data_IF_959893742139
#
_entry.id   IF_959893742139
#
_cell.length_a   1.000
_cell.length_b   1.000
_cell.length_c   1.000
_cell.angle_alpha   90.00
_cell.angle_beta   90.00
_cell.angle_gamma   90.00
#
_symmetry.space_group_name_H-M   'P 1'
#
loop_
_entity.id
_entity.type
_entity.pdbx_description
1 polymer ?
#
# COMPACT_ATOMS: atom_id res chain seq x y z
N UNK A 1 -4.42 -17.83 -20.48
CA UNK A 1 -5.98 -18.22 -18.67
C UNK A 1 -5.24 -17.50 -18.39
N UNK A 2 -5.79 -16.44 -18.31
CA UNK A 2 -5.82 -15.30 -17.79
C UNK A 2 -6.32 -15.62 -16.05
N UNK A 3 -5.57 -15.67 -14.74
CA UNK A 3 -6.21 -15.63 -13.57
C UNK A 3 -6.45 -14.99 -13.21
N UNK A 4 -8.38 -15.05 -12.57
CA UNK A 4 -8.68 -13.54 -12.35
C UNK A 4 -8.36 -12.71 -11.42
N UNK A 5 -7.09 -13.50 -10.23
CA UNK A 5 -6.36 -13.06 -9.37
C UNK A 5 -5.34 -11.76 -9.64
N UNK A 6 -5.06 -12.28 -10.10
CA UNK A 6 -3.41 -11.34 -10.92
C UNK A 6 -3.57 -10.56 -11.13
N UNK A 7 -5.02 -9.98 -11.92
CA UNK A 7 -5.59 -9.11 -12.73
C UNK A 7 -5.97 -8.06 -11.74
N UNK A 8 -6.49 -8.28 -10.84
CA UNK A 8 -7.21 -7.85 -9.57
C UNK A 8 -5.97 -7.40 -8.42
N UNK A 9 -4.98 -8.14 -8.50
CA UNK A 9 -3.76 -7.44 -8.03
C UNK A 9 -2.93 -6.09 -8.77
N UNK A 10 -3.06 -6.47 -9.81
CA UNK A 10 -2.23 -5.17 -10.62
C UNK A 10 -3.02 -4.09 -11.10
N UNK A 11 -4.21 -4.70 -10.71
CA UNK A 11 -5.66 -2.94 -10.72
C UNK A 11 -5.70 -2.45 -9.67
N UNK A 12 -5.32 -3.00 -8.25
CA UNK A 12 -5.34 -2.19 -6.76
C UNK A 12 -4.93 -1.39 -6.68
N UNK A 13 -5.93 -0.28 -6.42
CA UNK A 13 -4.86 0.96 -5.22
C UNK A 13 -6.04 0.96 -4.25
N UNK A 14 -4.54 1.67 -3.56
CA UNK A 14 -5.17 1.53 -1.66
C UNK A 14 -6.49 2.86 -2.12
N UNK A 15 -6.14 4.31 -2.74
CA UNK A 15 -6.82 5.22 -2.85
C UNK A 15 -8.30 4.56 -3.34
N UNK A 16 -8.68 3.58 -4.01
CA UNK A 16 -10.28 3.07 -4.20
C UNK A 16 -10.44 2.26 -4.00
N UNK A 17 -10.44 1.67 -2.52
CA UNK A 17 -10.58 0.50 -1.75
C UNK A 17 -12.07 0.80 -1.71
N UNK A 18 -12.94 -0.46 -2.14
CA UNK A 18 -13.88 -1.25 -2.05
C UNK A 18 -14.26 -1.69 -0.40
N UNK A 19 -15.66 -1.16 -0.21
CA UNK A 19 -15.91 -1.96 1.32
C UNK A 19 -16.01 -3.10 1.83
N UNK A 20 -15.81 -3.97 0.80
CA UNK A 20 -15.33 -5.97 1.07
C UNK A 20 -14.35 -5.95 1.20
N UNK A 21 -12.88 -4.94 0.68
CA UNK A 21 -11.18 -4.66 1.39
C UNK A 21 -11.33 -4.47 2.80
N UNK A 22 -12.48 -3.31 3.31
CA UNK A 22 -11.79 -3.35 4.98
C UNK A 22 -12.46 -4.44 5.20
N UNK A 23 -13.87 -5.06 5.01
CA UNK A 23 -14.03 -6.19 5.80
C UNK A 23 -13.63 -7.03 5.38
N UNK A 24 -13.02 -8.02 4.39
CA UNK A 24 -11.89 -9.06 4.41
C UNK A 24 -10.87 -8.10 3.04
N UNK A 25 -9.68 -8.30 3.51
CA UNK A 25 -8.80 -7.61 3.11
C UNK A 25 -7.98 -8.78 2.68
N UNK A 26 -7.50 -9.86 3.39
CA UNK A 26 -7.21 -10.93 3.52
C UNK A 26 -6.94 -11.87 1.96
N UNK A 27 -8.02 -11.93 1.06
CA UNK A 27 -7.78 -12.76 -0.23
C UNK A 27 -6.86 -11.93 -1.61
N UNK A 28 -7.44 -10.50 -1.11
CA UNK A 28 -6.79 -9.11 -1.93
C UNK A 28 -5.13 -8.90 -1.76
N UNK A 29 -4.63 -9.18 -0.55
CA UNK A 29 -3.60 -9.36 0.32
C UNK A 29 -2.68 -10.56 -0.31
N UNK A 30 -2.85 -11.92 -0.47
CA UNK A 30 -2.62 -12.94 -1.24
C UNK A 30 -2.75 -12.70 -2.67
N UNK A 31 -3.21 -11.88 -3.47
CA UNK A 31 -2.95 -12.42 -4.81
C UNK A 31 -1.54 -10.98 -4.72
N UNK A 32 -1.82 -10.16 -4.22
CA UNK A 32 -0.96 -9.17 -4.12
C UNK A 32 0.62 -10.14 -3.54
N UNK A 33 0.81 -10.51 -3.02
CA UNK A 33 1.75 -10.97 -2.42
C UNK A 33 2.17 -12.04 -3.64
N UNK A 34 1.48 -12.80 -4.24
CA UNK A 34 1.66 -14.05 -4.95
C UNK A 34 2.29 -13.16 -6.63
N UNK A 35 1.45 -11.92 -6.73
CA UNK A 35 1.21 -11.74 -8.22
C UNK A 35 2.13 -10.42 -8.41
N UNK A 36 2.81 -9.24 -7.28
CA UNK A 36 2.64 -8.08 -7.42
C UNK A 36 2.79 -7.45 -5.90
N UNK A 37 3.71 -8.58 -5.52
CA UNK A 37 4.62 -7.55 -3.71
C UNK A 37 4.58 -6.55 -3.31
N UNK A 38 5.05 -5.72 -4.49
CA UNK A 38 6.31 -4.32 -4.21
C UNK A 38 4.67 -3.51 -5.78
N UNK A 39 3.49 -2.95 -5.36
CA UNK A 39 2.63 -2.69 -5.81
C UNK A 39 2.85 -0.92 -5.64
N UNK A 40 2.85 -0.29 -7.07
CA UNK A 40 2.64 1.30 -7.50
C UNK A 40 1.09 1.36 -7.39
N UNK A 41 0.73 2.91 -6.39
CA UNK A 41 0.06 3.19 -6.54
C UNK A 41 -0.38 4.17 -7.65
N UNK A 42 -1.48 4.78 -8.40
CA UNK A 42 -1.25 5.93 -9.26
C UNK A 42 -0.81 7.28 -8.40
N UNK A 43 -1.03 7.45 -7.33
CA UNK A 43 -0.59 8.56 -6.45
C UNK A 43 0.49 8.99 -6.46
N UNK A 44 1.59 7.47 -7.11
CA UNK A 44 2.71 7.47 -7.01
C UNK A 44 3.29 6.69 -5.46
N UNK A 45 2.89 6.53 -4.44
CA UNK A 45 3.13 5.38 -3.40
C UNK A 45 3.28 4.15 -3.61
N UNK A 46 3.91 3.75 -2.95
CA UNK A 46 4.26 2.13 -2.84
C UNK A 46 3.73 1.44 -2.10
N UNK A 47 2.82 0.15 -2.26
CA UNK A 47 2.33 -0.80 -1.39
C UNK A 47 3.40 -2.13 -1.30
N UNK A 48 3.37 -2.67 0.13
CA UNK A 48 4.06 -3.26 0.21
C UNK A 48 3.04 -4.90 0.83
N UNK A 49 3.45 -5.80 0.24
CA UNK A 49 2.50 -7.05 1.36
C UNK A 49 3.80 -8.03 1.57
N UNK A 50 5.27 -8.11 1.32
CA UNK A 50 5.83 -9.32 1.93
C UNK A 50 6.58 -9.05 3.01
N UNK A 51 6.61 -9.72 4.10
CA UNK A 51 7.36 -9.13 5.13
C UNK A 51 8.42 -8.78 5.23
N UNK A 52 9.51 -9.87 4.28
CA UNK A 52 10.66 -9.34 4.19
C UNK A 52 11.06 -7.79 3.91
N UNK A 53 10.20 -7.32 2.77
CA UNK A 53 10.33 -5.82 2.23
C UNK A 53 10.03 -4.53 3.25
N UNK A 54 8.59 -5.05 3.93
CA UNK A 54 8.38 -4.11 5.19
C UNK A 54 9.37 -4.50 6.41
N UNK A 55 10.18 -5.66 6.66
CA UNK A 55 10.74 -5.38 7.61
C UNK A 55 12.41 -4.59 7.20
N UNK A 56 13.03 -4.67 6.13
CA UNK A 56 14.16 -4.18 5.29
C UNK A 56 13.45 -2.85 5.39
N UNK A 57 12.50 -2.18 4.76
CA UNK A 57 12.21 -0.83 4.96
C UNK A 57 12.11 -0.06 5.80
N UNK A 58 11.63 -0.67 7.14
CA UNK A 58 11.08 -0.07 8.49
C UNK A 58 12.42 -0.02 9.00
N UNK A 59 13.13 -1.13 9.22
CA UNK A 59 14.99 -1.01 9.63
C UNK A 59 15.91 0.15 9.18
N UNK A 60 15.39 0.64 7.89
CA UNK A 60 16.33 1.91 6.86
C UNK A 60 16.23 2.86 7.39
N UNK A 61 17.12 2.92 8.14
CA UNK A 61 17.48 4.84 8.82
C UNK A 61 17.36 5.77 7.68
N UNK A 62 17.23 5.65 6.47
CA UNK A 62 17.05 6.90 5.42
C UNK A 62 15.58 7.02 5.59
N UNK A 63 14.58 5.73 6.00
CA UNK A 63 13.07 5.69 5.81
C UNK A 63 12.76 6.38 6.84
N UNK A 64 12.11 7.98 6.39
CA UNK A 64 12.02 8.35 7.39
C UNK A 64 10.58 8.82 6.92
N UNK A 65 9.41 8.66 8.19
CA UNK A 65 8.16 8.86 8.49
C UNK A 65 7.88 10.65 8.69
N UNK A 66 8.14 11.21 7.25
CA UNK A 66 8.00 12.62 6.90
C UNK A 66 6.23 12.55 6.83
N UNK A 67 6.09 12.75 8.06
CA UNK A 67 4.60 12.94 7.76
C UNK A 67 4.06 14.59 7.80
N UNK A 68 4.92 15.48 7.60
CA UNK A 68 4.99 16.98 7.91
C UNK A 68 4.18 17.29 6.31
N UNK A 69 4.21 17.16 5.30
CA UNK A 69 2.93 16.92 3.95
C UNK A 69 1.79 16.34 4.45
N UNK A 70 1.96 15.76 4.82
CA UNK A 70 0.33 14.31 4.44
C UNK A 70 -0.74 14.85 5.75
N UNK A 71 -0.35 15.63 7.16
CA UNK A 71 -0.41 16.42 8.18
C UNK A 71 -0.88 17.54 8.11
N UNK A 72 -0.14 18.34 7.45
CA UNK A 72 0.04 19.44 6.81
C UNK A 72 -1.68 20.02 5.96
N UNK A 73 -2.00 18.93 5.02
CA UNK A 73 -3.10 18.80 4.24
C UNK A 73 -4.29 18.22 4.92
N UNK A 74 -3.96 17.58 6.08
CA UNK A 74 -5.06 16.86 6.87
C UNK A 74 -5.38 18.22 8.13
N UNK A 75 -4.69 18.61 8.32
CA UNK A 75 -5.21 18.97 9.85
C UNK A 75 -4.19 20.69 10.14
N UNK A 76 -4.10 21.01 8.86
CA UNK A 76 -3.26 22.78 8.68
C UNK A 76 -1.96 22.66 9.59
N UNK A 77 -1.70 24.01 10.04
CA UNK A 77 -0.34 24.37 10.50
C UNK A 77 -0.64 24.49 12.03
N UNK A 78 -0.43 23.22 12.63
CA UNK A 78 -0.18 23.33 13.76
C UNK A 78 1.06 22.30 14.33
N UNK A 79 1.30 22.56 15.89
CA UNK A 79 2.68 21.66 16.70
C UNK A 79 2.41 20.64 15.88
N UNK A 80 3.32 19.56 15.20
CA UNK A 80 3.86 18.30 14.41
C UNK A 80 4.92 17.52 15.86
#
# INVERSE_FOLDING_TARGET
MTCPDREAALQFDLNAIDRAFIEDPYPVLDALRQYDPVHFNPDGSVYLTRHADVRAVYQDRSMLSDKKEAFRHKFGDGPL
#
